data_IF_653171257892
#
_entry.id   IF_653171257892
#
_cell.length_a   1.000
_cell.length_b   1.000
_cell.length_c   1.000
_cell.angle_alpha   90.00
_cell.angle_beta   90.00
_cell.angle_gamma   90.00
#
_symmetry.space_group_name_H-M   'P 1'
#
loop_
_entity.id
_entity.type
_entity.pdbx_description
1 polymer ?
#
# COMPACT_ATOMS: atom_id res chain seq x y z
N UNK A 1 14.77 9.53 3.67
CA UNK A 1 13.78 10.51 3.91
C UNK A 1 13.01 10.06 4.87
N UNK A 2 12.27 9.47 5.71
CA UNK A 2 11.66 9.16 6.61
C UNK A 2 12.73 8.47 7.52
N UNK A 3 14.12 8.16 7.63
CA UNK A 3 14.68 8.14 8.79
C UNK A 3 14.98 9.44 9.51
N UNK A 4 15.80 10.30 8.24
CA UNK A 4 16.23 11.61 8.75
C UNK A 4 15.31 12.50 9.25
N UNK A 5 13.79 12.37 8.93
CA UNK A 5 12.38 12.91 9.31
C UNK A 5 12.43 12.82 10.85
N UNK A 6 12.28 11.38 10.61
CA UNK A 6 12.50 10.50 12.12
C UNK A 6 13.58 11.35 13.20
N UNK A 7 14.77 11.18 12.80
CA UNK A 7 15.57 11.95 13.41
C UNK A 7 15.76 12.74 13.89
N UNK A 8 15.63 14.29 13.35
CA UNK A 8 15.69 15.47 12.93
C UNK A 8 14.82 16.24 13.15
N UNK A 9 13.55 15.77 12.66
CA UNK A 9 12.07 16.28 13.18
C UNK A 9 10.87 15.28 13.78
N UNK A 10 11.55 14.85 14.72
CA UNK A 10 10.90 13.46 15.76
C UNK A 10 9.66 14.31 16.01
N UNK A 11 9.28 15.03 16.96
CA UNK A 11 7.95 15.85 17.17
C UNK A 11 7.32 16.24 15.96
N UNK A 12 7.46 16.61 14.95
CA UNK A 12 6.70 17.28 14.05
C UNK A 12 5.44 16.03 13.54
N UNK A 13 4.80 16.99 13.64
CA UNK A 13 3.21 16.14 13.47
C UNK A 13 3.00 15.69 11.53
N UNK A 14 2.28 14.60 11.50
CA UNK A 14 1.57 14.34 10.51
C UNK A 14 0.17 14.24 10.47
N UNK A 15 -0.59 14.90 9.88
CA UNK A 15 -1.89 15.33 10.03
C UNK A 15 -2.50 14.46 8.73
N UNK A 16 -3.82 13.79 9.00
CA UNK A 16 -4.48 13.07 7.99
C UNK A 16 -5.80 12.86 8.22
N UNK A 17 -7.00 13.01 7.47
CA UNK A 17 -8.11 12.80 7.48
C UNK A 17 -8.23 11.11 6.88
N UNK A 18 -9.05 10.66 8.05
CA UNK A 18 -9.37 8.72 7.56
C UNK A 18 -9.87 8.84 6.96
N UNK A 19 -10.55 7.89 6.08
CA UNK A 19 -11.34 7.36 5.63
C UNK A 19 -12.85 7.01 6.23
N UNK A 20 -12.72 6.73 7.56
CA UNK A 20 -13.17 5.83 8.83
C UNK A 20 -14.16 7.99 9.08
N UNK A 21 -13.41 8.88 8.83
CA UNK A 21 -13.90 10.14 9.25
C UNK A 21 -12.93 10.98 10.19
N UNK A 22 -12.47 10.51 11.39
CA UNK A 22 -11.62 11.05 12.36
C UNK A 22 -10.45 11.87 11.87
N UNK A 23 -9.74 13.08 12.49
CA UNK A 23 -8.64 13.27 11.89
C UNK A 23 -7.43 12.21 13.13
N UNK A 24 -6.45 11.91 12.12
CA UNK A 24 -5.11 10.67 12.52
C UNK A 24 -4.33 12.52 12.64
N UNK A 25 -3.61 12.06 14.05
CA UNK A 25 -2.30 13.10 14.09
C UNK A 25 -1.17 12.01 14.67
N UNK A 26 -0.23 12.16 13.79
CA UNK A 26 0.92 11.11 14.90
C UNK A 26 2.43 11.79 14.05
N UNK A 27 3.37 11.37 14.63
CA UNK A 27 4.60 12.46 14.47
C UNK A 27 5.52 11.47 13.44
N UNK A 28 6.25 12.56 12.74
CA UNK A 28 7.48 11.14 12.23
C UNK A 28 8.27 10.26 12.30
N UNK A 29 8.69 10.12 13.95
CA UNK A 29 8.73 9.40 14.81
C UNK A 29 8.17 8.20 15.02
N UNK A 30 6.87 8.13 15.10
CA UNK A 30 5.56 7.11 15.01
C UNK A 30 5.37 6.95 13.91
N UNK A 31 5.55 7.41 12.56
CA UNK A 31 5.19 7.22 11.26
C UNK A 31 6.54 6.42 10.55
N UNK A 32 7.93 6.43 11.04
CA UNK A 32 8.81 5.49 10.89
C UNK A 32 9.11 4.30 11.86
N UNK A 33 8.35 4.16 12.78
CA UNK A 33 7.84 3.51 13.90
C UNK A 33 6.91 1.89 12.97
N UNK A 34 5.74 2.62 12.46
CA UNK A 34 5.00 2.21 11.81
C UNK A 34 5.41 1.86 10.45
N UNK A 35 6.57 2.42 10.04
CA UNK A 35 6.48 1.96 8.41
C UNK A 35 7.76 0.84 9.11
N UNK A 36 8.49 0.45 10.07
CA UNK A 36 9.03 -0.70 10.14
C UNK A 36 8.16 -1.98 10.38
N UNK A 37 7.01 -1.76 11.51
CA UNK A 37 6.31 -2.66 10.99
C UNK A 37 5.41 -3.08 9.99
N UNK A 38 5.20 -2.01 9.00
CA UNK A 38 4.37 -2.41 7.83
C UNK A 38 5.72 -3.30 6.97
N UNK A 39 6.67 -2.93 6.84
CA UNK A 39 7.90 -4.20 6.28
C UNK A 39 8.11 -5.32 6.40
N UNK A 40 7.28 -5.23 8.26
CA UNK A 40 7.45 -6.98 8.79
C UNK A 40 6.23 -7.69 8.06
N UNK A 41 4.83 -6.74 8.40
CA UNK A 41 3.82 -7.15 7.76
C UNK A 41 4.10 -7.54 6.52
N UNK A 42 4.49 -6.86 5.08
CA UNK A 42 4.49 -7.24 3.95
C UNK A 42 5.31 -8.61 3.52
N UNK A 43 6.48 -8.46 4.64
CA UNK A 43 7.58 -9.82 4.56
C UNK A 43 6.88 -11.11 5.15
N UNK A 44 6.09 -10.76 6.07
CA UNK A 44 4.61 -12.07 6.50
C UNK A 44 4.07 -12.50 5.24
N UNK A 45 3.05 -11.50 4.40
CA UNK A 45 2.70 -11.44 3.26
C UNK A 45 3.21 -12.10 2.22
N UNK A 46 4.73 -12.56 2.27
CA UNK A 46 5.58 -13.24 1.45
C UNK A 46 6.46 -12.02 0.21
N UNK A 47 6.00 -10.61 0.31
CA UNK A 47 6.43 -9.75 -0.54
C UNK A 47 7.80 -9.88 -0.26
N UNK A 48 8.55 -9.70 -1.61
CA UNK A 48 10.31 -9.35 -1.66
C UNK A 48 10.60 -8.24 -2.57
N UNK A 49 12.28 -8.28 -2.78
CA UNK A 49 12.55 -7.38 -3.68
C UNK A 49 11.66 -7.05 -5.13
N UNK A 50 11.34 -6.62 -5.76
CA UNK A 50 11.08 -6.50 -7.43
C UNK A 50 9.63 -6.75 -7.09
N UNK A 51 9.24 -7.25 -5.91
CA UNK A 51 7.29 -7.30 -6.17
C UNK A 51 6.61 -5.99 -6.29
N UNK A 52 5.50 -6.20 -7.02
CA UNK A 52 4.51 -5.33 -7.08
C UNK A 52 3.47 -4.80 -5.74
N UNK A 53 3.10 -3.98 -4.59
CA UNK A 53 2.36 -3.39 -3.81
C UNK A 53 1.29 -3.06 -4.72
N UNK A 54 0.37 -3.39 -4.82
CA UNK A 54 -1.21 -2.06 -5.41
C UNK A 54 -1.51 -1.50 -4.76
N UNK A 55 -2.03 -0.31 -4.53
CA UNK A 55 -2.58 0.17 -3.72
C UNK A 55 -3.85 0.96 -4.47
N UNK A 56 -4.84 1.05 -3.83
CA UNK A 56 -5.95 1.07 -4.18
C UNK A 56 -6.83 1.90 -3.16
N UNK A 57 -6.02 3.24 -3.37
CA UNK A 57 -6.11 4.20 -1.89
C UNK A 57 -6.50 5.97 -2.30
N UNK A 58 -6.72 6.52 -1.07
CA UNK A 58 -6.71 8.20 -1.28
C UNK A 58 -5.39 8.24 -0.05
N UNK A 59 -5.01 9.50 -0.42
CA UNK A 59 -3.52 10.01 0.18
C UNK A 59 -4.01 9.89 2.23
N UNK A 60 -3.82 8.87 2.57
CA UNK A 60 -4.09 9.05 4.02
C UNK A 60 -2.74 8.93 5.01
N UNK A 61 -2.92 8.86 5.98
CA UNK A 61 -1.25 8.27 6.81
C UNK A 61 -1.12 6.62 6.40
N UNK A 62 -1.79 5.73 6.07
CA UNK A 62 -1.53 4.44 6.13
C UNK A 62 -1.09 4.58 4.70
N UNK A 63 -1.59 4.76 3.66
CA UNK A 63 -0.91 5.26 2.23
C UNK A 63 0.45 6.00 2.30
N UNK A 64 0.91 6.32 2.80
CA UNK A 64 2.21 7.23 3.30
C UNK A 64 3.15 6.51 3.76
N UNK A 65 3.02 5.66 4.82
CA UNK A 65 3.42 4.64 5.53
C UNK A 65 3.60 3.50 4.46
N UNK A 66 2.81 3.45 3.60
CA UNK A 66 3.38 2.09 2.16
C UNK A 66 4.08 2.65 1.16
N UNK A 67 4.29 4.19 0.88
CA UNK A 67 5.23 4.44 -0.02
C UNK A 67 6.77 4.05 0.69
N UNK A 68 6.67 4.34 1.84
CA UNK A 68 8.16 4.57 2.82
C UNK A 68 8.48 2.56 3.09
N UNK A 69 7.15 1.99 3.26
CA UNK A 69 7.95 0.59 3.59
C UNK A 69 7.90 -0.54 2.10
N UNK A 70 7.59 -0.08 1.22
CA UNK A 70 7.27 -0.74 -0.04
C UNK A 70 8.84 -0.78 -0.54
N UNK A 71 8.66 1.13 -0.90
CA UNK A 71 10.20 1.37 -1.65
C UNK A 71 11.38 0.76 -0.79
N UNK A 72 11.27 1.31 0.54
CA UNK A 72 12.64 0.67 1.58
C UNK A 72 13.27 -0.73 1.65
N UNK A 73 11.96 -1.87 1.53
CA UNK A 73 12.28 -2.85 1.80
C UNK A 73 13.27 -3.85 0.00
N UNK A 74 12.65 -2.40 -1.00
CA UNK A 74 13.47 -3.02 -2.54
C UNK A 74 12.01 -3.25 -3.12
N UNK A 75 10.89 -3.28 -2.94
CA UNK A 75 9.62 -3.43 -3.42
C UNK A 75 9.40 -2.27 -4.54
N UNK A 76 7.96 -2.34 -5.51
CA UNK A 76 7.49 -1.30 -5.90
C UNK A 76 6.62 -1.65 -5.47
N UNK A 77 5.49 0.24 -5.34
CA UNK A 77 4.44 0.71 -4.96
C UNK A 77 4.06 1.21 -6.15
N UNK A 78 2.97 0.03 -6.14
CA UNK A 78 2.09 0.42 -7.66
C UNK A 78 1.05 1.15 -7.34
N UNK A 79 0.93 2.27 -7.34
CA UNK A 79 -0.72 3.45 -6.98
C UNK A 79 -1.43 2.82 -8.25
N UNK A 80 -2.65 2.85 -7.89
CA UNK A 80 -3.92 2.82 -8.72
C UNK A 80 -4.89 3.53 -8.72
N UNK A 81 -4.89 4.81 -9.88
CA UNK A 81 -5.82 5.45 -9.95
C UNK A 81 -7.23 4.98 -9.37
N UNK A 82 -8.00 4.94 -8.43
CA UNK A 82 -9.41 4.59 -8.05
C UNK A 82 -10.57 5.32 -8.99
N UNK A 83 -10.47 6.37 -9.65
CA UNK A 83 -11.21 6.82 -10.98
C UNK A 83 -11.28 5.76 -12.14
N UNK A 84 -10.11 4.82 -12.04
CA UNK A 84 -10.74 4.26 -13.53
C UNK A 84 -11.75 3.33 -13.45
N UNK A 85 -11.95 2.88 -14.63
CA UNK A 85 -13.14 1.83 -14.80
C UNK A 85 -12.77 0.61 -14.31
N UNK A 86 -13.76 -0.18 -14.12
CA UNK A 86 -13.23 -1.75 -13.16
C UNK A 86 -12.44 -2.54 -14.22
N UNK A 87 -12.43 -2.41 -15.63
CA UNK A 87 -12.00 -3.06 -16.71
C UNK A 87 -10.27 -3.15 -16.79
N UNK A 88 -10.24 -1.56 -16.71
CA UNK A 88 -9.11 -1.25 -16.34
C UNK A 88 -7.73 -1.44 -15.27
N UNK A 89 -9.08 -1.39 -13.91
CA UNK A 89 -8.03 -1.31 -12.71
C UNK A 89 -7.86 -3.17 -12.95
N UNK A 90 -8.87 -3.70 -13.11
CA UNK A 90 -8.13 -5.11 -13.35
C UNK A 90 -7.22 -5.20 -14.88
N UNK A 91 -7.07 -4.96 -15.67
CA UNK A 91 -6.11 -4.54 -16.37
C UNK A 91 -4.65 -4.49 -15.68
N UNK A 92 -4.68 -3.15 -15.30
CA UNK A 92 -3.80 -2.66 -14.33
C UNK A 92 -2.81 -3.84 -13.24
N UNK A 93 -3.65 -4.31 -12.44
CA UNK A 93 -3.31 -5.12 -11.19
C UNK A 93 -2.83 -6.58 -12.18
N UNK A 94 -3.42 -6.68 -13.11
CA UNK A 94 -2.90 -8.45 -13.39
C UNK A 94 -1.88 -8.35 -14.49
N UNK A 95 -1.38 -6.72 -14.86
CA UNK A 95 -0.49 -6.66 -16.07
C UNK A 95 0.72 -6.39 -15.19
N UNK A 96 0.39 -5.17 -13.73
CA UNK A 96 1.64 -5.20 -13.18
C UNK A 96 2.07 -6.70 -12.36
N UNK A 97 1.13 -7.66 -12.37
CA UNK A 97 1.45 -8.78 -11.54
C UNK A 97 1.76 -8.29 -9.89
N UNK A 98 0.85 -7.57 -9.32
CA UNK A 98 0.54 -7.23 -7.88
C UNK A 98 0.57 -8.49 -6.94
N UNK A 99 0.99 -8.61 -6.39
CA UNK A 99 1.26 -9.91 -5.09
C UNK A 99 0.26 -9.34 -3.94
N UNK A 100 0.36 -8.09 -3.43
CA UNK A 100 -0.41 -7.83 -2.69
C UNK A 100 -1.47 -6.88 -2.60
N UNK A 101 -2.77 -6.42 -2.41
CA UNK A 101 -3.10 -5.41 -2.44
C UNK A 101 -3.62 -4.48 -1.34
N UNK A 102 -3.70 -3.22 -1.09
CA UNK A 102 -3.78 -2.36 -0.35
C UNK A 102 -5.31 -1.68 -0.78
N UNK A 103 -6.35 -1.25 0.13
CA UNK A 103 -7.65 -0.55 -0.71
C UNK A 103 -7.81 -0.23 1.19
N UNK A 104 -8.76 0.78 0.70
CA UNK A 104 -9.48 1.93 1.41
C UNK A 104 -10.84 1.32 1.82
N UNK A 105 -11.37 1.73 2.68
CA UNK A 105 -13.14 0.99 2.94
C UNK A 105 -13.79 1.50 1.86
N UNK A 106 -13.21 2.54 1.11
CA UNK A 106 -14.57 2.98 -0.12
C UNK A 106 -14.54 1.95 -1.28
N UNK A 107 -13.18 1.29 -1.78
CA UNK A 107 -12.59 0.71 -1.94
C UNK A 107 -13.21 -1.04 -2.39
N UNK A 108 -13.48 -1.56 -1.19
CA UNK A 108 -14.02 -2.67 -1.10
C UNK A 108 -14.89 -3.75 -2.14
N UNK A 109 -16.01 -2.87 -2.00
CA UNK A 109 -16.99 -3.35 -3.04
C UNK A 109 -16.80 -3.13 -4.55
N UNK A 110 -15.70 -2.11 -4.72
CA UNK A 110 -14.81 -2.65 -6.56
C UNK A 110 -14.09 -3.74 -6.13
N UNK A 111 -13.32 -4.31 -5.37
CA UNK A 111 -11.91 -5.47 -4.99
C UNK A 111 -13.12 -6.63 -5.19
N UNK A 112 -14.57 -6.59 -4.12
CA UNK A 112 -15.37 -7.71 -4.52
C UNK A 112 -15.84 -7.97 -5.78
N UNK A 113 -16.35 -7.25 -6.59
CA UNK A 113 -16.96 -7.43 -7.55
C UNK A 113 -15.81 -7.94 -9.11
N UNK A 114 -14.38 -7.76 -8.61
CA UNK A 114 -13.57 -8.19 -9.48
C UNK A 114 -12.20 -9.28 -9.00
N UNK A 115 -12.62 -9.91 -7.78
CA UNK A 115 -12.01 -10.97 -7.53
C UNK A 115 -11.29 -11.70 -8.05
N UNK A 116 -12.73 -12.20 -8.74
CA UNK A 116 -12.64 -13.74 -9.65
C UNK A 116 -11.70 -13.48 -10.95
N UNK A 117 -11.23 -12.21 -11.20
CA UNK A 117 -10.71 -11.50 -12.55
C UNK A 117 -8.85 -11.49 -11.94
N UNK A 118 -9.04 -11.27 -10.55
CA UNK A 118 -7.58 -10.72 -9.94
C UNK A 118 -6.60 -11.75 -9.86
N UNK A 119 -5.69 -11.91 -11.21
CA UNK A 119 -4.97 -12.99 -11.05
C UNK A 119 -3.73 -12.72 -10.55
N UNK A 120 -3.24 -13.59 -9.50
CA UNK A 120 -1.59 -13.79 -8.73
C UNK A 120 -1.52 -13.06 -7.52
N UNK A 121 -2.59 -12.00 -7.23
CA UNK A 121 -2.94 -11.54 -5.96
C UNK A 121 -3.52 -12.31 -5.06
N UNK A 122 -2.20 -12.54 -3.91
CA UNK A 122 -2.04 -13.26 -2.88
C UNK A 122 -2.86 -12.81 -1.37
N UNK A 123 -3.07 -11.67 -1.39
CA UNK A 123 -3.40 -11.26 -0.22
C UNK A 123 -4.25 -9.51 -0.81
N UNK A 124 -5.49 -9.21 0.16
CA UNK A 124 -6.42 -8.10 -0.03
C UNK A 124 -5.80 -6.95 1.35
N UNK A 125 -5.73 -6.14 1.90
CA UNK A 125 -5.58 -5.63 3.08
C UNK A 125 -6.68 -4.49 3.08
N UNK A 126 -6.90 -4.45 3.65
CA UNK A 126 -8.27 -3.08 4.12
C UNK A 126 -7.34 -2.21 4.86
N UNK A 127 -7.49 -1.10 4.62
CA UNK A 127 -6.51 -0.35 5.54
C UNK A 127 -7.75 0.54 6.13
N UNK A 128 -8.26 0.13 7.10
CA UNK A 128 -8.77 0.20 8.48
C UNK A 128 -8.02 -0.57 9.74
N UNK A 129 -9.24 -0.08 11.11
CA UNK A 129 -8.80 -0.54 12.29
C UNK A 129 -10.13 -1.88 12.23
N UNK A 130 -9.93 -2.43 13.19
CA UNK A 130 -10.83 -3.74 13.59
C UNK A 130 -12.68 -3.41 13.52
N UNK A 131 -12.61 -2.34 14.63
CA UNK A 131 -13.76 -1.62 14.60
C UNK A 131 -14.81 -1.69 13.48
N UNK A 132 -13.62 -0.53 12.36
CA UNK A 132 -14.50 -0.39 10.99
C UNK A 132 -14.43 -1.41 9.76
N UNK A 133 -13.67 -2.51 10.30
CA UNK A 133 -13.62 -3.52 9.17
C UNK A 133 -15.53 -3.93 8.47
N UNK A 134 -15.26 -3.57 7.17
CA UNK A 134 -16.76 -4.11 6.86
C UNK A 134 -17.56 -5.49 6.74
N UNK A 135 -18.46 -5.85 6.67
CA UNK A 135 -18.54 -7.36 5.81
C UNK A 135 -18.40 -7.37 4.75
N UNK A 136 -17.33 -8.21 3.97
CA UNK A 136 -17.13 -8.68 2.84
C UNK A 136 -17.07 -10.03 2.32
N UNK A 137 -17.37 -9.60 1.35
CA UNK A 137 -17.01 -11.32 0.64
C UNK A 137 -16.03 -11.63 0.05
N UNK A 138 -14.73 -10.73 0.47
CA UNK A 138 -13.38 -10.83 -0.33
C UNK A 138 -13.04 -12.30 0.41
N UNK A 139 -11.89 -13.10 -0.02
CA UNK A 139 -12.04 -14.43 0.06
C UNK A 139 -10.23 -14.37 1.55
N UNK A 140 -9.15 -13.71 0.89
CA UNK A 140 -8.11 -13.88 1.87
C UNK A 140 -7.97 -12.19 1.84
N UNK A 141 -8.66 -11.42 2.64
CA UNK A 141 -8.85 -10.08 3.37
C UNK A 141 -8.56 -10.11 4.72
N UNK A 142 -6.94 -9.16 5.15
CA UNK A 142 -6.96 -8.70 6.54
C UNK A 142 -7.34 -7.38 6.70
N UNK A 143 -7.54 -6.96 8.60
CA UNK A 143 -7.27 -5.69 8.83
C UNK A 143 -5.70 -5.40 8.90
N UNK A 144 -5.49 -4.25 8.24
CA UNK A 144 -4.59 -3.31 8.47
C UNK A 144 -3.81 -3.18 9.80
N UNK A 145 -4.74 -2.45 10.65
CA UNK A 145 -3.94 -2.40 11.76
C UNK A 145 -3.83 -3.58 13.17
N UNK A 146 -4.64 -4.34 12.66
CA UNK A 146 -4.52 -6.31 13.02
C UNK A 146 -3.39 -6.80 12.81
N UNK A 147 -2.79 -6.16 11.56
CA UNK A 147 -1.47 -6.90 10.45
C UNK A 147 -0.51 -5.79 11.65
N UNK A 148 -0.43 -4.74 12.01
CA UNK A 148 0.05 -3.57 12.15
C UNK A 148 0.53 -3.87 13.85
N UNK A 149 -0.57 -4.36 14.41
CA UNK A 149 0.08 -5.31 15.97
C UNK A 149 0.37 -6.48 15.89
N UNK A 150 0.33 -7.23 15.13
CA UNK A 150 0.93 -8.51 15.37
C UNK A 150 2.75 -8.51 14.87
N UNK A 151 3.16 -7.72 14.72
CA UNK A 151 4.78 -7.76 14.80
C UNK A 151 5.42 -6.75 14.94
N UNK A 152 6.77 -6.66 15.16
CA UNK A 152 7.68 -5.86 15.64
C UNK A 152 7.94 -4.94 15.06
N UNK A 153 8.26 -3.69 15.80
CA UNK A 153 8.70 -2.08 15.16
C UNK A 153 9.87 -2.01 14.58
N UNK A 154 10.83 -3.04 14.81
CA UNK A 154 12.18 -3.03 14.07
C UNK A 154 12.30 -3.74 12.78
N UNK A 155 13.11 -3.07 11.55
CA UNK A 155 13.21 -4.16 10.51
C UNK A 155 14.49 -3.58 9.82
N UNK A 156 15.21 -4.60 9.48
CA UNK A 156 16.83 -4.73 9.01
C UNK A 156 16.61 -4.03 7.57
N UNK A 157 16.95 -2.41 7.06
CA UNK A 157 16.36 -2.53 5.91
C UNK A 157 17.38 -2.68 4.91
N UNK A 158 17.39 -3.48 3.46
CA UNK A 158 18.40 -4.08 2.61
C UNK A 158 18.69 -2.87 2.10
N UNK A 159 20.33 -3.37 1.86
CA UNK A 159 20.91 -2.02 0.61
C UNK A 159 20.24 -1.95 -0.81
N UNK A 160 19.57 -1.46 -1.10
CA UNK A 160 18.92 -0.75 -2.73
C UNK A 160 19.94 0.03 -3.79
N UNK A 161 20.25 -0.22 -4.56
CA UNK A 161 20.47 0.24 -5.85
C UNK A 161 19.71 1.19 -5.94
N UNK A 162 19.87 2.79 -6.48
CA UNK A 162 19.74 4.11 -6.22
C UNK A 162 18.83 3.71 -8.06
N UNK A 163 19.41 2.86 -8.87
CA UNK A 163 18.48 2.49 -9.84
C UNK A 163 17.12 1.71 -9.84
N UNK A 164 17.05 1.20 -8.65
CA UNK A 164 15.85 0.17 -8.47
C UNK A 164 14.82 0.52 -8.67
N UNK A 165 14.01 0.20 -8.97
CA UNK A 165 12.37 0.68 -9.14
C UNK A 165 11.55 0.58 -8.14
N UNK A 166 10.92 2.21 -7.58
CA UNK A 166 10.49 2.03 -5.59
C UNK A 166 9.35 2.47 -6.10
N UNK A 167 8.46 3.02 -7.51
CA UNK A 167 6.98 2.92 -7.83
C UNK A 167 7.21 2.64 -9.35
N UNK A 168 5.63 2.50 -9.38
CA UNK A 168 4.90 2.17 -10.44
C UNK A 168 3.56 3.01 -10.40
N UNK A 169 3.34 3.82 -11.47
CA UNK A 169 1.65 4.31 -11.87
C UNK A 169 1.63 3.90 -13.55
N UNK A 170 0.16 3.92 -13.72
CA UNK A 170 -0.26 3.67 -15.19
C UNK A 170 -0.87 4.88 -15.72
N UNK A 171 -0.43 5.36 -16.76
CA UNK A 171 -0.76 6.66 -17.90
C UNK A 171 -2.87 5.91 -18.36
N UNK A 172 -3.56 6.49 -18.10
CA UNK A 172 -4.60 6.76 -19.17
C UNK A 172 -4.53 5.97 -20.39
N UNK A 173 -3.93 6.20 -21.06
CA UNK A 173 -3.78 5.50 -22.44
C UNK A 173 -4.73 6.21 -23.38
N UNK A 174 -3.97 7.15 -24.23
CA UNK A 174 -5.07 7.85 -25.29
C UNK A 174 -5.21 6.98 -26.11
N UNK A 175 -4.67 5.59 -26.71
CA UNK A 175 -4.53 4.96 -27.82
C UNK A 175 -4.01 3.56 -27.46
N UNK A 176 -5.90 2.58 -26.65
CA UNK A 176 -5.49 1.74 -26.26
C UNK A 176 -4.80 1.40 -25.12
N UNK A 177 -4.49 0.08 -24.67
CA UNK A 177 -4.32 -0.22 -22.61
C UNK A 177 -3.61 0.81 -22.26
N UNK A 178 -3.96 1.14 -20.82
CA UNK A 178 -2.83 1.85 -19.66
C UNK A 178 -1.58 1.11 -19.64
N UNK A 179 -0.08 2.66 -19.92
CA UNK A 179 0.86 1.59 -20.14
C UNK A 179 1.34 2.07 -18.62
N UNK A 180 2.57 1.15 -17.96
CA UNK A 180 3.15 1.44 -16.98
C UNK A 180 4.53 2.24 -16.76
N UNK A 181 4.75 3.11 -15.94
CA UNK A 181 5.86 3.59 -16.01
C UNK A 181 6.84 3.55 -14.74
N UNK A 182 7.26 2.85 -14.77
CA UNK A 182 8.26 2.59 -13.22
C UNK A 182 9.32 4.20 -12.86
N UNK A 183 9.33 4.68 -11.59
CA UNK A 183 10.14 5.26 -10.66
C UNK A 183 11.36 4.28 -10.40
N UNK A 184 12.49 5.06 -10.28
CA UNK A 184 13.58 4.91 -9.49
C UNK A 184 13.61 6.00 -8.67
#
# INVERSE_FOLDING_TARGET
LIEHAAKFHTNTEIVSRTVEGPIHRYTYSEAYRRVHQLANVLTNLGVGEGDRVGTLAWNGYRHFELYFAVSGMGSVCHTINPRLFPEQITYIINHANDKVLFCDLTFVQTLESLEDQLKGVKAIVIMTDKKHMPKTSLSNFHCYEELMESVDDTYDWPKIDEYQASSLCYSSGTTGNPKGVLYN
#
